data_IF_071086246371
#
_entry.id   IF_071086246371
#
_cell.length_a   1.000
_cell.length_b   1.000
_cell.length_c   1.000
_cell.angle_alpha   90.00
_cell.angle_beta   90.00
_cell.angle_gamma   90.00
#
_symmetry.space_group_name_H-M   'P 1'
#
loop_
_entity.id
_entity.type
_entity.pdbx_description
1 polymer ?
#
# COMPACT_ATOMS: atom_id res chain seq x y z
N UNK A 1 -12.84 10.09 21.74
CA UNK A 1 -11.28 9.63 20.59
C UNK A 1 -11.50 8.71 19.70
N UNK A 2 -12.99 8.62 19.25
CA UNK A 2 -13.42 7.85 18.00
C UNK A 2 -13.40 9.05 16.87
N UNK A 3 -13.60 9.75 16.74
CA UNK A 3 -13.94 11.36 16.33
C UNK A 3 -12.88 11.72 15.45
N UNK A 4 -11.96 11.74 16.44
CA UNK A 4 -9.99 12.01 16.23
C UNK A 4 -9.35 10.53 15.10
N UNK A 5 -9.97 9.58 15.68
CA UNK A 5 -8.91 8.24 14.33
C UNK A 5 -10.29 8.74 13.26
N UNK A 6 -11.04 8.92 13.17
CA UNK A 6 -11.93 9.18 11.36
C UNK A 6 -11.63 10.67 10.56
N UNK A 7 -11.37 11.60 11.30
CA UNK A 7 -10.50 12.59 10.87
C UNK A 7 -9.15 12.38 10.32
N UNK A 8 -8.29 11.75 10.74
CA UNK A 8 -7.22 11.29 10.77
C UNK A 8 -7.10 10.35 9.40
N UNK A 9 -7.75 9.48 9.34
CA UNK A 9 -7.74 8.62 8.61
C UNK A 9 -8.23 9.05 7.16
N UNK A 10 -9.14 10.07 7.25
CA UNK A 10 -10.16 10.90 6.00
C UNK A 10 -8.61 11.77 5.67
N UNK A 11 -7.78 12.22 6.40
CA UNK A 11 -6.24 13.31 6.14
C UNK A 11 -5.63 12.18 5.05
N UNK A 12 -5.15 10.74 5.94
CA UNK A 12 -4.28 10.02 5.08
C UNK A 12 -5.02 9.56 3.87
N UNK A 13 -6.50 9.57 3.67
CA UNK A 13 -6.71 9.42 2.41
C UNK A 13 -6.38 10.17 1.17
N UNK A 14 -6.74 11.53 1.75
CA UNK A 14 -6.53 12.86 1.30
C UNK A 14 -4.59 12.49 0.93
N UNK A 15 -3.37 12.59 1.47
CA UNK A 15 -2.35 12.61 1.52
C UNK A 15 -2.29 11.45 0.12
N UNK A 16 -2.93 10.09 0.39
CA UNK A 16 -2.62 9.40 -0.75
C UNK A 16 -3.06 9.40 -1.76
N UNK A 17 -4.31 10.09 -2.24
CA UNK A 17 -4.82 10.69 -3.54
C UNK A 17 -3.30 11.77 -4.22
N UNK A 18 -2.76 12.61 -3.14
CA UNK A 18 -1.94 13.51 -3.70
C UNK A 18 -0.56 12.50 -4.62
N UNK A 19 -0.50 11.25 -4.48
CA UNK A 19 0.17 10.29 -5.18
C UNK A 19 -0.25 9.90 -6.79
N UNK A 20 -1.54 9.65 -6.59
CA UNK A 20 -2.25 9.27 -7.30
C UNK A 20 -1.99 9.95 -9.31
N UNK A 21 -1.48 8.95 -10.02
CA UNK A 21 -0.73 8.98 -11.16
C UNK A 21 0.51 9.08 -11.12
N UNK A 22 0.82 9.40 -10.26
CA UNK A 22 2.58 9.62 -10.60
C UNK A 22 3.64 8.46 -9.82
N UNK A 23 4.74 8.51 -10.24
CA UNK A 23 5.46 7.24 -9.63
C UNK A 23 6.22 7.41 -8.55
N UNK A 24 6.33 6.24 -8.06
CA UNK A 24 6.88 5.77 -6.89
C UNK A 24 8.35 5.13 -7.00
N UNK A 25 9.18 5.78 -6.97
CA UNK A 25 10.85 5.33 -7.53
C UNK A 25 11.05 4.56 -5.85
N UNK A 26 11.91 3.09 -6.69
CA UNK A 26 12.59 2.32 -5.23
C UNK A 26 13.94 2.88 -5.77
N UNK A 27 14.67 3.40 -4.16
CA UNK A 27 15.66 3.71 -4.22
C UNK A 27 16.57 3.64 -2.59
N UNK A 28 17.93 3.02 -3.16
CA UNK A 28 18.66 2.46 -2.29
C UNK A 28 19.96 3.82 -1.78
N UNK A 29 20.07 4.66 -2.14
CA UNK A 29 20.86 5.60 -1.81
C UNK A 29 20.19 7.33 -2.36
N UNK A 30 20.52 8.04 -1.93
CA UNK A 30 20.57 9.77 -1.62
C UNK A 30 20.73 10.14 -2.60
N UNK A 31 21.73 9.62 -3.12
CA UNK A 31 21.60 10.45 -5.08
C UNK A 31 20.81 9.53 -5.64
N UNK A 32 20.53 8.48 -5.42
CA UNK A 32 19.45 7.66 -6.34
C UNK A 32 18.21 9.08 -6.35
N UNK A 33 17.83 8.91 -5.09
CA UNK A 33 16.23 9.58 -4.50
C UNK A 33 16.83 10.91 -5.14
N UNK A 34 17.74 11.86 -5.19
CA UNK A 34 17.82 13.15 -6.25
C UNK A 34 17.45 12.67 -7.62
N UNK A 35 18.12 11.76 -8.01
CA UNK A 35 18.01 11.48 -9.34
C UNK A 35 16.21 11.07 -9.74
N UNK A 36 15.55 10.64 -8.92
CA UNK A 36 14.28 9.96 -9.01
C UNK A 36 13.41 11.35 -9.00
N UNK A 37 13.50 12.36 -8.27
CA UNK A 37 12.76 13.47 -7.98
C UNK A 37 12.87 14.59 -8.98
N UNK A 38 14.12 14.71 -9.59
CA UNK A 38 15.19 15.58 -10.86
C UNK A 38 14.00 14.76 -12.18
N UNK A 39 13.71 13.41 -12.52
CA UNK A 39 13.22 13.05 -13.44
C UNK A 39 11.50 13.39 -13.03
N UNK A 40 11.20 13.03 -12.21
CA UNK A 40 9.63 13.61 -11.63
C UNK A 40 9.42 12.66 -11.22
N UNK A 41 9.52 11.85 -10.32
CA UNK A 41 8.97 11.26 -8.72
C UNK A 41 8.07 11.55 -8.05
N UNK A 42 6.88 11.32 -8.12
CA UNK A 42 6.10 12.00 -7.27
C UNK A 42 6.06 11.64 -5.53
N UNK A 43 7.17 10.37 -5.34
CA UNK A 43 7.84 9.58 -4.03
C UNK A 43 8.64 8.78 -4.07
N UNK A 44 9.90 8.69 -3.18
CA UNK A 44 10.77 7.82 -4.18
C UNK A 44 10.32 6.51 -2.13
N UNK A 45 10.67 5.20 -2.62
CA UNK A 45 10.62 3.89 -1.68
C UNK A 45 12.26 3.85 -1.06
N UNK A 46 12.31 4.26 0.38
CA UNK A 46 13.96 4.03 0.85
C UNK A 46 14.07 2.09 1.58
N UNK A 47 14.72 1.58 0.40
CA UNK A 47 15.10 0.51 0.54
C UNK A 47 16.96 0.27 0.79
N UNK A 48 16.97 -0.85 1.48
CA UNK A 48 18.66 -0.87 1.35
C UNK A 48 18.68 -1.87 0.69
N UNK A 49 17.73 -2.76 0.18
CA UNK A 49 18.04 -3.72 -1.36
C UNK A 49 16.97 -3.74 -1.80
N UNK A 50 16.91 -3.43 -3.03
CA UNK A 50 15.74 -3.76 -4.43
C UNK A 50 14.66 -4.75 -4.20
N UNK A 51 13.87 -5.55 -4.41
CA UNK A 51 12.74 -6.91 -4.66
C UNK A 51 13.47 -7.50 -5.36
N UNK A 52 14.46 -7.38 -6.41
CA UNK A 52 14.99 -8.42 -6.83
C UNK A 52 16.17 -9.00 -6.36
N UNK A 53 17.03 -8.32 -5.43
CA UNK A 53 18.22 -8.37 -4.44
C UNK A 53 17.78 -9.16 -3.21
N UNK A 54 16.80 -8.73 -2.45
CA UNK A 54 15.70 -9.10 -1.98
C UNK A 54 15.55 -11.62 -2.16
N UNK A 55 14.96 -11.35 -3.04
CA UNK A 55 14.40 -12.62 -3.60
C UNK A 55 15.87 -13.28 -3.54
N UNK A 56 17.30 -12.60 -4.28
CA UNK A 56 18.17 -13.58 -5.24
C UNK A 56 19.20 -14.14 -3.68
N UNK A 57 18.96 -12.87 -2.56
CA UNK A 57 19.70 -13.26 -1.45
C UNK A 57 19.47 -14.27 -0.36
N UNK A 58 17.78 -14.29 -0.80
CA UNK A 58 17.18 -15.07 0.48
C UNK A 58 17.21 -14.90 2.41
N UNK A 59 16.84 -15.54 2.36
CA UNK A 59 16.89 -15.35 4.14
C UNK A 59 15.51 -14.58 4.79
N UNK A 60 16.18 -13.78 6.20
CA UNK A 60 15.21 -13.25 6.84
C UNK A 60 15.52 -11.71 5.61
N UNK A 61 14.40 -10.62 5.25
CA UNK A 61 14.20 -9.68 5.24
C UNK A 61 13.35 -8.64 5.80
N UNK A 62 14.11 -7.36 6.64
CA UNK A 62 13.67 -6.72 7.87
C UNK A 62 13.35 -5.15 6.93
N UNK A 63 13.25 -4.33 8.06
CA UNK A 63 12.90 -2.95 7.82
C UNK A 63 14.41 -2.03 7.19
N UNK A 64 14.08 -1.44 6.70
CA UNK A 64 15.67 -0.80 6.25
C UNK A 64 16.36 0.08 7.38
N UNK A 65 17.79 0.18 8.06
CA UNK A 65 18.68 0.79 8.53
C UNK A 65 17.33 2.29 8.57
N UNK A 66 17.19 2.62 9.57
CA UNK A 66 16.31 4.03 10.12
C UNK A 66 17.75 5.51 9.51
N UNK A 67 18.75 5.25 10.05
CA UNK A 67 19.85 6.27 9.11
C UNK A 67 19.72 6.22 7.68
N UNK A 68 19.51 5.27 7.10
CA UNK A 68 19.76 4.93 5.61
C UNK A 68 18.49 6.23 5.14
N UNK A 69 17.15 5.89 5.98
CA UNK A 69 16.02 6.32 5.60
C UNK A 69 16.02 7.97 5.40
N UNK A 70 16.60 8.46 6.78
CA UNK A 70 16.68 9.88 7.21
C UNK A 70 17.97 10.58 6.37
N UNK A 71 19.09 9.64 5.32
CA UNK A 71 19.64 10.09 4.57
C UNK A 71 18.84 10.17 3.37
N UNK A 72 17.98 9.86 3.18
CA UNK A 72 16.76 10.17 1.76
C UNK A 72 16.01 10.99 1.76
N UNK A 73 16.20 10.59 3.02
CA UNK A 73 14.31 11.95 3.19
C UNK A 73 15.39 13.99 3.46
N UNK A 74 16.74 13.43 4.42
CA UNK A 74 17.43 14.54 4.17
C UNK A 74 17.62 14.69 2.39
N UNK A 75 17.61 14.42 1.42
CA UNK A 75 18.24 14.69 0.56
C UNK A 75 17.14 14.91 -0.95
N UNK A 76 15.89 14.85 -0.25
CA UNK A 76 14.70 15.21 -1.24
C UNK A 76 13.38 16.22 -0.82
N UNK A 77 12.96 16.75 -1.84
CA UNK A 77 11.70 17.46 -1.02
C UNK A 77 10.32 16.76 -1.46
N UNK A 78 10.28 15.30 -1.81
CA UNK A 78 9.00 14.72 -2.13
C UNK A 78 9.06 13.61 -1.24
N UNK A 79 8.46 13.56 -0.74
CA UNK A 79 7.43 12.31 0.00
C UNK A 79 8.45 10.83 0.15
N UNK A 80 9.00 10.72 1.22
CA UNK A 80 9.67 9.49 1.51
C UNK A 80 8.95 8.52 2.68
N UNK A 81 8.79 6.81 1.54
CA UNK A 81 8.27 5.55 2.02
C UNK A 81 9.34 5.00 2.31
N UNK A 82 8.55 4.19 3.07
CA UNK A 82 9.87 2.70 3.53
C UNK A 82 8.82 1.31 4.15
N UNK A 83 9.57 0.86 3.92
CA UNK A 83 8.26 -1.16 4.13
C UNK A 83 8.63 -1.43 6.08
N UNK A 84 7.76 -1.90 6.34
CA UNK A 84 8.06 -2.63 7.52
C UNK A 84 6.99 -3.69 7.57
N UNK A 85 7.54 -5.11 8.09
CA UNK A 85 6.82 -6.06 8.11
C UNK A 85 5.74 -6.26 8.23
N UNK A 86 5.27 -7.83 7.50
CA UNK A 86 3.34 -7.66 7.70
C UNK A 86 3.18 -8.24 9.44
N UNK A 87 2.35 -7.26 10.75
CA UNK A 87 2.15 -7.80 11.91
C UNK A 87 3.60 -7.03 12.39
N UNK A 88 4.99 -6.44 12.26
CA UNK A 88 5.50 -5.83 12.97
C UNK A 88 4.94 -4.65 13.51
N UNK A 89 4.39 -4.24 14.30
CA UNK A 89 3.76 -3.07 14.68
C UNK A 89 5.26 -1.89 15.31
N UNK A 90 6.16 -2.43 16.35
CA UNK A 90 7.52 -2.01 16.29
C UNK A 90 8.39 -0.75 15.03
N UNK A 91 8.21 -2.09 14.16
CA UNK A 91 8.34 -1.63 12.98
C UNK A 91 7.92 -0.54 12.79
N UNK A 92 7.21 -0.32 12.17
CA UNK A 92 5.92 0.82 12.17
C UNK A 92 5.91 1.80 12.99
N UNK A 93 6.08 1.53 14.36
CA UNK A 93 6.59 2.86 15.60
C UNK A 93 7.78 3.55 15.23
N UNK A 94 8.72 2.59 14.78
CA UNK A 94 10.07 3.13 14.53
C UNK A 94 10.18 4.11 13.10
N UNK A 95 9.02 3.76 12.48
CA UNK A 95 9.29 4.46 10.75
C UNK A 95 8.12 5.41 11.36
N UNK A 96 7.13 5.89 12.21
CA UNK A 96 6.16 6.83 12.52
C UNK A 96 7.31 7.75 13.42
N UNK A 97 8.40 6.90 14.00
CA UNK A 97 9.15 8.06 15.34
C UNK A 97 10.58 8.69 14.51
N UNK A 98 10.82 8.10 13.22
CA UNK A 98 11.23 8.91 12.60
C UNK A 98 10.89 9.98 10.92
N UNK A 99 9.27 9.85 11.48
CA UNK A 99 8.48 11.37 10.90
C UNK A 99 8.58 10.51 9.05
N UNK A 100 8.39 9.03 8.97
CA UNK A 100 8.01 8.83 7.31
C UNK A 100 6.97 9.81 7.05
N UNK A 101 6.81 9.82 5.69
CA UNK A 101 5.05 10.05 4.78
C UNK A 101 4.70 9.20 4.67
N UNK A 102 4.82 8.12 4.53
CA UNK A 102 4.30 6.53 4.24
C UNK A 102 4.94 5.43 5.11
N UNK A 103 3.96 4.14 5.49
CA UNK A 103 4.49 2.98 5.89
C UNK A 103 3.98 2.00 4.53
N UNK A 104 4.67 1.15 3.67
CA UNK A 104 4.11 -0.11 3.40
C UNK A 104 4.70 -1.21 3.84
N UNK A 105 3.11 -1.69 4.88
CA UNK A 105 3.33 -3.28 5.14
C UNK A 105 3.15 -4.17 4.00
N UNK A 106 4.74 -4.52 4.05
CA UNK A 106 4.92 -5.45 2.76
C UNK A 106 5.11 -6.60 2.78
N UNK A 107 4.93 -7.31 1.49
CA UNK A 107 4.80 -8.86 1.62
C UNK A 107 6.05 -9.22 0.73
N UNK A 108 7.19 -8.00 0.69
CA UNK A 108 8.40 -7.92 0.02
C UNK A 108 9.17 -8.51 0.83
N UNK A 109 9.35 -7.86 2.66
CA UNK A 109 9.67 -8.31 3.64
C UNK A 109 9.40 -9.75 3.86
N UNK A 110 10.01 -10.26 5.04
CA UNK A 110 9.64 -11.46 5.56
C UNK A 110 8.59 -11.29 6.74
N UNK A 111 7.75 -11.72 6.50
CA UNK A 111 6.55 -11.66 7.53
C UNK A 111 6.84 -11.79 8.88
N UNK A 112 6.27 -10.78 9.68
CA UNK A 112 6.50 -11.07 11.50
C UNK A 112 5.30 -12.04 11.71
N UNK A 113 4.17 -11.54 11.39
CA UNK A 113 2.77 -12.77 11.93
C UNK A 113 2.53 -12.81 10.57
N UNK A 114 1.81 -14.39 9.95
CA UNK A 114 1.28 -14.83 8.64
C UNK A 114 -0.34 -14.83 9.16
N UNK A 115 -0.98 -14.45 10.18
CA UNK A 115 -2.42 -14.46 10.69
C UNK A 115 -2.83 -12.26 11.02
N UNK A 116 -2.30 -11.76 11.32
CA UNK A 116 -2.68 -10.71 11.47
C UNK A 116 -1.71 -9.35 11.19
N UNK A 117 -2.26 -8.81 10.61
CA UNK A 117 -2.16 -7.63 10.36
C UNK A 117 -1.82 -6.24 11.63
N UNK A 118 -0.72 -5.11 11.17
CA UNK A 118 -0.65 -4.28 12.04
C UNK A 118 -2.25 -3.56 11.94
N UNK A 119 -2.80 -2.75 13.16
CA UNK A 119 -4.29 -2.14 13.42
C UNK A 119 -3.41 -0.50 12.87
N UNK A 120 -3.79 -0.41 11.63
CA UNK A 120 -2.70 1.10 11.04
C UNK A 120 -3.84 2.16 11.82
N UNK A 121 -4.93 2.02 12.44
CA UNK A 121 -5.71 3.24 13.18
C UNK A 121 -4.78 3.26 14.21
N UNK A 122 -4.01 2.90 14.84
CA UNK A 122 -3.39 3.54 16.18
C UNK A 122 -2.27 4.38 15.63
N UNK A 123 -2.12 4.57 14.11
CA UNK A 123 -0.87 5.23 13.90
C UNK A 123 -1.17 6.66 13.13
N UNK A 124 -0.05 7.55 13.11
CA UNK A 124 -0.75 8.74 12.93
C UNK A 124 -0.36 9.03 11.09
N UNK A 125 0.45 8.08 10.73
CA UNK A 125 0.82 8.25 9.18
C UNK A 125 0.18 7.13 8.05
N UNK A 126 0.11 7.44 6.96
CA UNK A 126 -0.33 6.85 6.37
C UNK A 126 -0.19 4.91 5.77
N UNK A 127 -1.02 4.66 5.49
CA UNK A 127 0.02 3.03 5.12
C UNK A 127 -1.30 2.59 3.37
N UNK A 128 -0.01 2.33 3.09
CA UNK A 128 -0.14 1.06 1.82
C UNK A 128 0.08 -0.13 1.82
N UNK A 129 -0.80 -0.47 1.55
CA UNK A 129 -0.80 -1.97 1.52
C UNK A 129 -0.91 -3.15 0.20
N UNK A 130 0.20 -4.02 -0.24
CA UNK A 130 -0.12 -4.55 -1.53
C UNK A 130 -2.09 -5.78 -0.92
N UNK A 131 -2.46 -6.07 -2.27
CA UNK A 131 -3.58 -6.93 -2.50
C UNK A 131 -3.46 -7.98 -3.69
N UNK A 132 -4.12 -8.82 -3.39
CA UNK A 132 -4.16 -9.63 -4.84
C UNK A 132 -5.55 -9.38 -5.77
N UNK A 133 -6.60 -9.45 -4.69
CA UNK A 133 -8.36 -9.36 -5.21
C UNK A 133 -8.78 -8.04 -4.06
N UNK A 134 -10.25 -7.91 -4.51
CA UNK A 134 -10.88 -7.17 -3.59
C UNK A 134 -11.43 -7.55 -2.43
N UNK A 135 -11.11 -8.68 -1.84
CA UNK A 135 -11.54 -8.89 -0.57
C UNK A 135 -10.37 -8.70 -0.05
N UNK A 136 -9.05 -8.88 -0.23
CA UNK A 136 -7.96 -8.80 0.81
C UNK A 136 -8.06 -7.45 0.69
N UNK A 137 -8.06 -6.43 -0.24
CA UNK A 137 -8.04 -5.04 -0.39
C UNK A 137 -8.61 -4.54 0.80
N UNK A 138 -10.09 -4.72 0.47
CA UNK A 138 -11.25 -4.44 1.51
C UNK A 138 -10.45 -5.01 2.91
N UNK A 139 -10.06 -5.68 3.45
CA UNK A 139 -9.84 -6.35 4.67
C UNK A 139 -8.78 -5.18 5.09
N UNK A 140 -7.40 -5.06 4.15
CA UNK A 140 -6.57 -4.18 4.12
C UNK A 140 -7.14 -2.43 4.81
N UNK A 141 -7.85 -2.51 4.01
CA UNK A 141 -9.09 -1.06 4.63
C UNK A 141 -9.40 -1.03 5.49
N UNK A 142 -10.45 -1.75 5.90
CA UNK A 142 -10.77 -2.28 7.62
C UNK A 142 -9.90 -2.20 8.42
N UNK A 143 -8.55 -2.52 8.22
CA UNK A 143 -7.21 -2.19 9.22
C UNK A 143 -6.85 -1.05 9.24
N UNK A 144 -7.04 0.19 8.54
CA UNK A 144 -6.89 1.40 8.29
C UNK A 144 -6.25 1.53 7.48
N UNK A 145 -6.06 0.89 6.26
CA UNK A 145 -4.63 1.29 4.94
C UNK A 145 -5.50 2.60 4.27
N UNK A 146 -4.47 3.15 3.96
CA UNK A 146 -4.83 4.60 3.52
C UNK A 146 -4.97 4.55 1.75
N UNK A 147 -3.54 3.08 1.16
CA UNK A 147 -3.67 2.71 -0.30
C UNK A 147 -3.75 1.55 -0.52
N UNK A 148 -3.84 1.33 -1.57
CA UNK A 148 -3.65 -0.26 -2.06
C UNK A 148 -2.67 -0.12 -3.27
N UNK A 149 -1.93 -0.79 -3.64
CA UNK A 149 -1.06 -1.71 -4.18
C UNK A 149 -1.55 -3.34 -4.68
N UNK A 150 -1.13 -3.68 -5.52
CA UNK A 150 -1.34 -4.77 -6.44
C UNK A 150 0.10 -5.51 -6.23
N UNK A 151 -0.40 -6.64 -5.31
CA UNK A 151 1.09 -7.50 -5.21
C UNK A 151 2.21 -7.64 -6.02
N UNK A 152 1.31 -8.65 -7.12
CA UNK A 152 2.04 -8.70 -8.55
C UNK A 152 3.17 -10.14 -8.09
N UNK A 153 4.51 -10.16 -8.74
CA UNK A 153 5.40 -10.83 -8.44
C UNK A 153 6.83 -9.91 -8.03
N UNK A 154 6.88 -8.70 -7.25
CA UNK A 154 8.33 -8.27 -7.05
C UNK A 154 9.53 -9.01 -6.75
N UNK A 155 10.34 -8.28 -8.28
CA UNK A 155 11.43 -8.90 -8.09
C UNK A 155 11.87 -10.27 -9.22
N UNK A 156 11.25 -10.33 -9.99
CA UNK A 156 10.89 -11.24 -10.83
C UNK A 156 10.43 -10.75 -12.34
N UNK A 157 10.46 -9.13 -12.41
CA UNK A 157 10.10 -9.16 -13.97
C UNK A 157 8.86 -9.48 -14.57
N UNK A 158 8.09 -10.14 -14.05
CA UNK A 158 7.28 -10.74 -14.47
C UNK A 158 5.81 -10.20 -13.98
N UNK A 159 5.60 -9.34 -14.66
CA UNK A 159 4.14 -7.85 -15.02
C UNK A 159 2.79 -8.59 -15.21
N UNK A 160 3.11 -10.06 -15.70
CA UNK A 160 1.99 -10.61 -16.50
C UNK A 160 0.81 -10.92 -14.69
N UNK A 161 1.65 -11.27 -13.39
CA UNK A 161 0.93 -11.19 -12.28
C UNK A 161 0.18 -10.00 -11.61
N UNK A 162 1.12 -8.91 -12.19
CA UNK A 162 0.32 -7.91 -11.90
C UNK A 162 -0.81 -7.31 -12.32
N UNK A 163 -0.78 -7.54 -14.18
CA UNK A 163 -1.86 -7.52 -14.72
C UNK A 163 -2.69 -8.05 -14.06
N UNK A 164 -2.92 -9.29 -13.57
CA UNK A 164 -3.83 -10.29 -13.49
C UNK A 164 -4.67 -9.30 -11.94
N UNK A 165 -4.09 -9.32 -10.89
CA UNK A 165 -4.23 -9.03 -10.01
C UNK A 165 -5.07 -7.51 -10.07
N UNK A 166 -4.76 -7.03 -10.91
CA UNK A 166 -5.31 -5.15 -11.65
C UNK A 166 -6.78 -5.94 -12.38
N UNK A 167 -7.08 -6.92 -13.09
CA UNK A 167 -7.73 -7.38 -13.78
C UNK A 167 -9.27 -7.96 -12.70
N UNK A 168 -8.77 -8.95 -11.83
CA UNK A 168 -9.44 -9.60 -10.65
C UNK A 168 -10.23 -8.39 -9.83
N UNK A 169 -9.37 -7.50 -9.53
CA UNK A 169 -9.57 -6.24 -9.23
C UNK A 169 -11.12 -5.72 -9.92
N UNK A 170 -10.62 -5.16 -10.63
CA UNK A 170 -11.75 -4.27 -11.60
C UNK A 170 -12.74 -5.26 -11.96
N UNK A 171 -12.85 -6.24 -12.24
CA UNK A 171 -13.75 -7.43 -12.28
C UNK A 171 -14.77 -7.48 -11.25
N UNK A 172 -13.94 -7.62 -10.10
CA UNK A 172 -14.53 -7.87 -8.99
C UNK A 172 -15.60 -6.62 -8.48
N UNK A 173 -14.89 -5.68 -8.90
CA UNK A 173 -15.52 -4.22 -8.55
C UNK A 173 -16.66 -4.14 -9.50
N UNK A 174 -16.44 -4.35 -10.75
CA UNK A 174 -18.06 -4.23 -12.19
C UNK A 174 -18.82 -4.99 -11.64
N UNK A 175 -18.43 -6.24 -11.05
CA UNK A 175 -19.66 -7.36 -10.10
C UNK A 175 -20.44 -6.75 -9.40
N UNK A 176 -19.98 -6.43 -8.00
CA UNK A 176 -20.29 -5.56 -7.08
C UNK A 176 -21.30 -4.28 -7.71
N UNK A 177 -20.66 -3.97 -8.38
CA UNK A 177 -21.66 -2.62 -9.01
C UNK A 177 -22.60 -2.76 -9.70
N UNK A 178 -22.88 -3.92 -10.69
CA UNK A 178 -23.96 -4.72 -10.98
C UNK A 178 -25.17 -5.34 -10.01
N UNK A 179 -24.91 -5.33 -8.91
CA UNK A 179 -25.32 -6.90 -7.88
C UNK A 179 -26.94 -5.73 -7.42
N UNK A 180 -27.65 -6.36 -7.06
CA UNK A 180 -28.43 -5.90 -6.39
C UNK A 180 -28.70 -5.81 -4.93
N UNK A 181 -29.26 -4.62 -4.18
CA UNK A 181 -28.83 -4.67 -2.65
C UNK A 181 -28.41 -5.44 -1.89
N UNK A 182 -29.60 -6.45 -1.99
CA UNK A 182 -30.16 -7.99 -1.35
C UNK A 182 -28.99 -8.86 -1.34
N UNK A 183 -27.83 -8.77 -2.45
CA UNK A 183 -27.23 -9.71 -2.96
C UNK A 183 -25.74 -8.98 -2.26
N UNK A 184 -25.85 -7.95 -2.14
CA UNK A 184 -24.89 -8.06 -1.05
C UNK A 184 -24.11 -7.82 0.01
N UNK A 185 -25.44 -8.52 1.16
CA UNK A 185 -24.90 -9.13 2.09
C UNK A 185 -24.33 -10.65 1.85
N UNK A 186 -24.49 -11.48 0.91
CA UNK A 186 -23.49 -12.82 0.37
C UNK A 186 -22.56 -12.55 0.32
N UNK A 187 -22.42 -11.33 -0.68
CA UNK A 187 -21.05 -10.91 -1.35
C UNK A 187 -19.97 -10.36 -0.13
N UNK A 188 -20.13 -9.91 0.85
CA UNK A 188 -19.43 -9.33 1.85
C UNK A 188 -19.44 -10.78 2.50
N UNK A 189 -20.27 -11.79 3.05
CA UNK A 189 -19.67 -13.08 3.76
C UNK A 189 -18.58 -13.40 2.71
N UNK A 190 -18.59 -13.66 1.57
CA UNK A 190 -17.86 -14.21 0.53
C UNK A 190 -16.77 -13.63 0.68
N UNK A 191 -16.59 -12.28 0.48
CA UNK A 191 -15.20 -11.10 0.98
C UNK A 191 -14.64 -11.44 1.75
N UNK A 192 -15.41 -12.11 3.40
CA UNK A 192 -14.78 -12.00 3.93
C UNK A 192 -14.57 -10.22 4.78
N UNK A 193 -15.75 -9.60 4.56
CA UNK A 193 -15.35 -7.96 4.71
C UNK A 193 -16.73 -7.96 5.67
N UNK A 194 -16.88 -6.58 6.49
CA UNK A 194 -17.74 -5.39 6.58
C UNK A 194 -18.70 -5.44 5.19
N UNK A 195 -20.12 -5.44 5.67
CA UNK A 195 -21.55 -5.00 4.70
C UNK A 195 -21.44 -3.81 3.48
N UNK A 196 -20.47 -2.39 5.17
CA UNK A 196 -20.14 -1.17 4.82
C UNK A 196 -19.61 -1.11 3.84
N UNK A 197 -18.00 -2.30 3.47
CA UNK A 197 -17.04 -1.71 2.75
C UNK A 197 -18.21 -2.28 1.38
N UNK A 198 -18.81 -3.35 1.06
CA UNK A 198 -19.05 -3.68 -0.32
C UNK A 198 -20.09 -3.05 -0.84
N UNK A 199 -20.80 -2.54 0.33
CA UNK A 199 -22.03 -1.11 -0.03
C UNK A 199 -21.17 0.17 -0.45
N UNK A 200 -20.45 0.53 0.23
CA UNK A 200 -19.61 1.31 -0.74
C UNK A 200 -18.72 1.55 -1.92
N UNK A 201 -18.28 -0.22 -2.49
CA UNK A 201 -17.97 -0.84 -3.75
C UNK A 201 -19.31 0.11 -4.68
N UNK A 202 -20.30 -0.78 -3.92
CA UNK A 202 -21.49 -0.82 -5.13
C UNK A 202 -21.81 0.51 -5.36
N UNK A 203 -22.05 1.59 -4.48
CA UNK A 203 -22.53 2.78 -4.66
C UNK A 203 -21.35 4.37 -5.11
N UNK A 204 -20.34 3.69 -5.17
CA UNK A 204 -18.75 4.56 -5.75
C UNK A 204 -18.09 3.84 -6.82
N UNK A 205 -18.55 2.58 -7.26
CA UNK A 205 -17.96 1.99 -8.26
C UNK A 205 -16.30 1.90 -8.71
N UNK A 206 -15.78 1.92 -6.83
CA UNK A 206 -14.22 1.87 -7.33
C UNK A 206 -13.95 1.70 -5.38
N UNK A 207 -13.10 0.99 -5.15
CA UNK A 207 -12.67 0.95 -3.83
C UNK A 207 -12.43 2.07 -2.97
N UNK A 208 -12.30 1.89 -1.68
CA UNK A 208 -12.09 3.42 -0.86
C UNK A 208 -11.18 4.00 -1.18
N UNK A 209 -9.98 3.31 -1.87
CA UNK A 209 -8.29 3.90 -2.55
C UNK A 209 -8.21 3.55 -3.71
N UNK A 210 -7.56 4.50 -4.05
CA UNK A 210 -6.72 4.85 -5.36
C UNK A 210 -6.28 3.40 -5.67
N UNK A 211 -5.84 2.63 -6.30
CA UNK A 211 -4.90 1.70 -7.06
C UNK A 211 -4.31 2.88 -7.71
N UNK A 212 -2.86 2.37 -7.78
CA UNK A 212 -2.47 3.20 -8.91
C UNK A 212 -1.94 2.48 -9.95
N UNK A 213 -2.26 2.93 -11.11
CA UNK A 213 -2.32 1.99 -12.68
C UNK A 213 -0.96 1.98 -13.01
N UNK A 214 -1.00 1.03 -13.50
CA UNK A 214 0.97 0.79 -14.18
C UNK A 214 0.19 1.25 -15.45
N UNK A 215 1.61 1.99 -15.48
CA UNK A 215 2.04 2.69 -16.78
C UNK A 215 1.13 2.58 -18.06
N UNK A 216 0.91 1.19 -18.25
CA UNK A 216 0.15 0.33 -18.96
C UNK A 216 -1.07 0.79 -19.12
N UNK A 217 -1.73 1.12 -18.23
CA UNK A 217 -3.14 1.38 -18.13
C UNK A 217 -3.53 2.79 -18.62
N UNK A 218 -2.65 3.61 -19.39
CA UNK A 218 -3.23 4.67 -19.78
C UNK A 218 -2.83 4.72 -21.39
N UNK A 219 -3.95 3.65 -21.59
CA UNK A 219 -4.12 3.89 -23.33
C UNK A 219 -5.26 4.48 -23.57
#
# INVERSE_FOLDING_TARGET
MENNKNTQYELNKGLAQMLKGGVIMDVTTPEQARIAEAAGACAVMALERIPADIRAAGGVSRMSDPKMIKGIQEAVSIPVMAKCRIGHFVEAQILEAIEIDYIDESEVLSPADDVYHINKRDFKVPFVCGARDLGEALRRINEGASMIRTKGEPGTGDVVQAVRHMRMMNSAIAKISAMREDELFDEAKQLRVPYELVQYVHEHKSCLLYTSPSPRDRG
#
